data_IF_461340873471
#
_entry.id   IF_461340873471
#
_cell.length_a   1.000
_cell.length_b   1.000
_cell.length_c   1.000
_cell.angle_alpha   90.00
_cell.angle_beta   90.00
_cell.angle_gamma   90.00
#
_symmetry.space_group_name_H-M   'P 1'
#
loop_
_entity.id
_entity.type
_entity.pdbx_description
1 polymer ?
#
# COMPACT_ATOMS: atom_id res chain seq x y z
N UNK A 1 -18.28 65.93 -25.77
CA UNK A 1 -17.45 66.11 -24.57
C UNK A 1 -16.29 66.51 -24.91
N UNK A 2 -15.62 67.18 -24.11
CA UNK A 2 -14.49 67.94 -24.58
C UNK A 2 -13.30 66.94 -24.55
N UNK A 3 -12.40 66.49 -25.47
CA UNK A 3 -11.37 65.43 -25.22
C UNK A 3 -10.25 65.98 -24.41
N UNK A 4 -9.80 67.00 -23.87
CA UNK A 4 -9.16 67.26 -23.29
C UNK A 4 -9.11 67.20 -21.95
N UNK A 5 -10.58 66.91 -21.22
CA UNK A 5 -10.86 66.36 -20.04
C UNK A 5 -10.05 64.54 -19.99
N UNK A 6 -10.38 63.49 -20.85
CA UNK A 6 -10.00 62.71 -21.09
C UNK A 6 -8.36 62.40 -20.73
N UNK A 7 -7.94 63.33 -21.67
CA UNK A 7 -6.36 63.27 -21.35
C UNK A 7 -6.14 63.73 -20.36
N UNK A 8 -6.28 64.76 -19.26
CA UNK A 8 -6.32 64.82 -17.87
C UNK A 8 -6.54 63.92 -17.25
N UNK A 9 -7.58 63.01 -16.96
CA UNK A 9 -8.11 62.03 -16.40
C UNK A 9 -7.08 60.86 -16.29
N UNK A 10 -6.63 60.24 -17.92
CA UNK A 10 -6.02 59.51 -17.82
C UNK A 10 -4.13 59.35 -17.31
N UNK A 11 -4.27 61.12 -17.07
CA UNK A 11 -2.90 61.21 -16.93
C UNK A 11 -2.90 61.50 -15.25
N UNK A 12 -3.81 62.11 -14.46
CA UNK A 12 -3.87 61.31 -13.26
C UNK A 12 -4.38 59.91 -12.54
N UNK A 13 -5.05 58.89 -13.51
CA UNK A 13 -4.99 57.66 -13.28
C UNK A 13 -3.52 56.98 -13.42
N UNK A 14 -2.72 57.61 -14.43
CA UNK A 14 -1.53 56.91 -14.40
C UNK A 14 -0.34 57.08 -13.28
N UNK A 15 -0.78 58.40 -12.99
CA UNK A 15 0.32 58.83 -11.37
C UNK A 15 0.08 58.47 -10.55
N UNK A 16 -0.82 57.46 -10.09
CA UNK A 16 -0.97 56.68 -8.77
C UNK A 16 -0.52 55.11 -8.92
N UNK A 17 -0.06 54.56 -9.89
CA UNK A 17 0.95 53.01 -9.92
C UNK A 17 2.12 53.82 -9.04
N UNK A 18 1.64 52.89 -7.28
CA UNK A 18 2.71 53.05 -6.20
C UNK A 18 3.74 51.69 -6.75
N UNK A 19 4.81 51.54 -7.28
CA UNK A 19 5.34 50.78 -7.38
C UNK A 19 6.25 49.93 -6.13
N UNK A 20 4.59 49.47 -5.47
CA UNK A 20 5.23 47.92 -4.47
C UNK A 20 5.72 47.09 -5.49
N UNK A 21 6.79 47.08 -6.17
CA UNK A 21 7.31 45.72 -6.71
C UNK A 21 7.77 45.10 -5.72
N UNK A 22 7.41 43.63 -5.71
CA UNK A 22 8.69 42.67 -4.80
C UNK A 22 9.99 42.75 -5.12
N UNK A 23 11.26 43.28 -4.22
CA UNK A 23 12.06 42.91 -4.68
C UNK A 23 12.50 42.05 -4.51
N UNK A 24 13.79 41.36 -5.88
CA UNK A 24 14.44 40.54 -6.29
C UNK A 24 15.14 39.68 -5.13
N UNK A 25 15.81 40.45 -4.12
CA UNK A 25 16.21 40.08 -2.48
C UNK A 25 15.01 39.48 -1.94
N UNK A 26 13.79 39.68 -1.88
CA UNK A 26 12.55 39.16 -1.57
C UNK A 26 12.53 38.09 -2.02
N UNK A 27 12.15 37.95 -3.06
CA UNK A 27 11.90 36.11 -4.18
C UNK A 27 13.06 35.76 -3.74
N UNK A 28 14.37 36.11 -3.88
CA UNK A 28 15.53 35.43 -3.35
C UNK A 28 15.59 34.55 -2.12
N UNK A 29 15.58 35.13 -1.31
CA UNK A 29 15.20 34.52 0.10
C UNK A 29 14.10 33.43 0.48
N UNK A 30 13.01 33.90 -0.38
CA UNK A 30 11.92 32.60 -0.33
C UNK A 30 12.16 31.61 -1.29
N UNK A 31 12.72 31.96 -1.97
CA UNK A 31 13.34 30.26 -3.23
C UNK A 31 14.23 29.71 -1.85
N UNK A 32 14.97 30.39 -1.53
CA UNK A 32 16.35 29.92 -0.32
C UNK A 32 15.85 28.69 0.95
N UNK A 33 14.59 29.46 1.30
CA UNK A 33 13.74 28.89 2.42
C UNK A 33 12.56 27.86 1.73
N UNK A 34 12.07 27.77 0.67
CA UNK A 34 11.81 26.98 -0.52
C UNK A 34 12.14 25.76 -0.26
N UNK A 35 14.00 26.12 -0.60
CA UNK A 35 15.31 24.69 -1.26
C UNK A 35 15.36 24.17 -0.11
N UNK A 36 15.64 24.73 1.37
CA UNK A 36 15.46 23.89 2.24
C UNK A 36 14.32 22.99 2.75
N UNK A 37 13.27 23.82 3.24
CA UNK A 37 12.28 22.80 3.49
C UNK A 37 12.16 21.48 2.39
N UNK A 38 12.06 21.77 1.00
CA UNK A 38 12.04 20.70 -0.01
C UNK A 38 13.05 19.79 0.28
N UNK A 39 14.49 20.27 0.29
CA UNK A 39 15.25 19.34 0.38
C UNK A 39 15.26 18.10 1.71
N UNK A 40 14.87 19.12 3.22
CA UNK A 40 14.29 18.00 4.24
C UNK A 40 12.85 17.21 4.20
N UNK A 41 12.03 18.02 3.63
CA UNK A 41 10.52 17.02 3.37
C UNK A 41 10.71 16.26 2.24
N UNK A 42 11.44 16.58 1.35
CA UNK A 42 11.27 15.37 0.03
C UNK A 42 11.47 14.04 0.38
N UNK A 43 12.55 13.55 1.14
CA UNK A 43 12.57 12.41 1.30
C UNK A 43 11.74 11.23 2.39
N UNK A 44 11.68 12.37 3.43
CA UNK A 44 10.41 11.66 4.51
C UNK A 44 9.08 11.70 3.44
N UNK A 45 8.53 12.50 2.88
CA UNK A 45 7.45 12.19 2.18
C UNK A 45 7.59 10.62 0.97
N UNK A 46 8.58 10.54 0.63
CA UNK A 46 8.76 9.34 -0.53
C UNK A 46 8.94 8.19 0.69
N UNK A 47 9.43 7.90 2.01
CA UNK A 47 9.20 6.91 2.48
C UNK A 47 7.78 6.88 3.47
N UNK A 48 7.03 7.59 3.31
CA UNK A 48 5.26 7.38 4.26
C UNK A 48 4.85 7.07 2.89
N UNK A 49 5.22 7.13 1.35
CA UNK A 49 4.03 6.53 0.68
C UNK A 49 4.22 5.53 0.22
N UNK A 50 5.53 4.82 0.63
CA UNK A 50 5.90 3.60 0.60
C UNK A 50 5.29 2.77 1.68
N UNK A 51 5.28 3.35 3.18
CA UNK A 51 5.00 2.33 4.22
C UNK A 51 3.70 2.29 3.79
N UNK A 52 2.79 3.57 3.41
CA UNK A 52 0.77 3.39 2.43
C UNK A 52 1.07 2.21 2.18
N UNK A 53 1.67 2.24 1.21
CA UNK A 53 1.32 1.22 0.12
C UNK A 53 1.69 -0.11 0.67
N UNK A 54 2.73 -0.63 1.39
CA UNK A 54 3.07 -1.57 2.05
C UNK A 54 1.95 -1.99 3.39
N UNK A 55 1.51 -1.02 4.04
CA UNK A 55 0.12 -1.35 4.64
C UNK A 55 -1.20 -1.50 3.84
N UNK A 56 -1.37 -1.27 3.01
CA UNK A 56 -2.64 -2.00 1.99
C UNK A 56 -2.00 -3.21 2.25
N UNK A 57 -1.25 -4.01 1.34
CA UNK A 57 -0.73 -5.29 1.16
C UNK A 57 -0.79 -6.05 2.13
N UNK A 58 0.03 -5.57 3.43
CA UNK A 58 0.11 -6.58 4.64
C UNK A 58 -1.98 -6.34 4.87
N UNK A 59 -2.32 -5.46 5.09
CA UNK A 59 -4.19 -5.12 5.39
C UNK A 59 -4.82 -6.41 4.24
N UNK A 60 -4.38 -6.50 3.19
CA UNK A 60 -5.06 -7.17 2.12
C UNK A 60 -5.00 -9.11 2.40
N UNK A 61 -3.82 -9.08 2.76
CA UNK A 61 -3.66 -10.81 3.06
C UNK A 61 -3.86 -10.56 4.56
N UNK A 62 -4.00 -9.89 5.30
CA UNK A 62 -4.44 -10.70 6.76
C UNK A 62 -6.05 -10.50 6.27
N UNK A 63 -6.46 -9.78 5.69
CA UNK A 63 -8.12 -9.98 5.34
C UNK A 63 -8.39 -11.20 4.41
N UNK A 64 -7.64 -11.58 3.56
CA UNK A 64 -7.39 -12.87 2.87
C UNK A 64 -7.49 -13.95 3.98
N UNK A 65 -6.30 -14.03 5.13
CA UNK A 65 -6.00 -15.17 5.70
C UNK A 65 -7.93 -15.20 6.84
N UNK A 66 -8.11 -13.94 7.28
CA UNK A 66 -9.66 -14.02 7.55
C UNK A 66 -10.56 -14.58 7.13
N UNK A 67 -11.13 -13.87 5.68
CA UNK A 67 -11.90 -14.61 4.97
C UNK A 67 -12.04 -15.69 4.72
N UNK A 68 -10.60 -16.45 4.46
CA UNK A 68 -10.20 -18.16 4.17
C UNK A 68 -11.12 -18.49 5.59
N UNK A 69 -10.47 -18.08 6.53
CA UNK A 69 -11.04 -18.68 7.94
C UNK A 69 -12.17 -18.74 8.32
N UNK A 70 -13.56 -17.38 7.37
CA UNK A 70 -14.80 -17.67 7.80
C UNK A 70 -15.27 -18.88 6.25
N UNK A 71 -14.91 -18.54 5.39
CA UNK A 71 -15.33 -19.48 4.43
C UNK A 71 -15.37 -20.76 4.71
N UNK A 72 -14.11 -21.02 5.07
CA UNK A 72 -13.96 -22.63 5.64
C UNK A 72 -14.74 -22.69 6.68
N UNK A 73 -15.39 -22.16 7.81
CA UNK A 73 -16.37 -22.17 8.82
C UNK A 73 -17.88 -22.87 8.04
N UNK A 74 -18.02 -22.04 6.74
CA UNK A 74 -19.35 -22.69 6.01
C UNK A 74 -19.49 -23.38 5.09
N UNK A 75 -17.74 -24.17 4.07
CA UNK A 75 -18.16 -24.50 3.18
C UNK A 75 -16.94 -26.43 3.66
N UNK A 76 -16.16 -25.91 5.13
CA UNK A 76 -15.15 -27.13 5.21
C UNK A 76 -14.06 -27.24 4.13
N UNK A 77 -13.50 -26.22 3.35
CA UNK A 77 -12.82 -26.09 2.66
C UNK A 77 -11.97 -24.82 2.63
N UNK A 78 -11.25 -24.51 1.84
CA UNK A 78 -10.54 -23.16 1.62
C UNK A 78 -11.23 -22.52 0.10
N UNK A 79 -11.04 -21.69 -0.46
CA UNK A 79 -11.68 -21.24 -1.59
C UNK A 79 -9.92 -20.29 -2.29
N UNK A 80 -9.97 -21.04 -3.75
CA UNK A 80 -9.26 -20.16 -4.47
C UNK A 80 -9.20 -19.34 -5.38
N UNK A 81 -10.61 -18.44 -4.72
CA UNK A 81 -11.13 -17.35 -5.29
C UNK A 81 -11.60 -16.25 -4.93
N UNK A 82 -11.01 -15.25 -5.03
CA UNK A 82 -11.20 -13.84 -4.41
C UNK A 82 -12.59 -13.55 -4.88
N UNK A 83 -13.24 -13.95 -5.63
CA UNK A 83 -15.10 -13.54 -5.64
C UNK A 83 -15.87 -14.51 -4.78
N UNK A 84 -15.21 -15.52 -4.40
CA UNK A 84 -15.76 -16.47 -3.59
C UNK A 84 -15.56 -16.01 -1.97
N UNK A 85 -14.44 -15.21 -2.18
CA UNK A 85 -14.10 -14.86 -0.66
C UNK A 85 -14.60 -13.22 -0.67
N UNK A 86 -15.38 -12.60 -1.23
CA UNK A 86 -16.21 -11.55 -1.29
C UNK A 86 -15.10 -10.30 -1.22
N UNK A 87 -13.80 -10.17 -1.25
CA UNK A 87 -12.95 -9.34 -0.81
C UNK A 87 -13.05 -7.60 -1.63
N UNK A 88 -14.18 -7.71 -2.56
CA UNK A 88 -14.56 -6.58 -2.21
C UNK A 88 -13.55 -5.57 -3.77
N UNK A 89 -12.40 -4.95 -2.78
CA UNK A 89 -11.12 -4.53 -4.07
C UNK A 89 -10.55 -5.63 -4.73
N UNK A 90 -10.08 -6.99 -4.34
CA UNK A 90 -9.65 -7.95 -5.14
C UNK A 90 -10.69 -8.74 -5.69
N UNK A 91 -10.81 -9.17 -7.37
CA UNK A 91 -11.53 -9.79 -7.96
C UNK A 91 -10.45 -10.30 -8.96
N UNK A 92 -11.09 -11.50 -9.31
CA UNK A 92 -10.72 -12.64 -10.03
C UNK A 92 -10.62 -13.98 -9.21
N UNK A 93 -10.39 -15.07 -10.20
CA UNK A 93 -10.32 -16.15 -9.88
C UNK A 93 -9.34 -17.02 -9.23
N UNK A 94 -7.99 -16.53 -9.21
CA UNK A 94 -7.28 -16.80 -8.32
C UNK A 94 -5.72 -15.80 -8.38
N UNK A 95 -6.31 -15.19 -9.30
CA UNK A 95 -5.06 -13.72 -9.30
C UNK A 95 -6.00 -12.52 -9.31
N UNK A 96 -5.42 -11.27 -8.89
CA UNK A 96 -5.83 -10.16 -8.52
C UNK A 96 -5.35 -8.96 -7.95
N UNK A 97 -5.33 -8.08 -8.72
CA UNK A 97 -4.03 -6.62 -9.29
C UNK A 97 -4.87 -5.55 -8.56
N UNK A 98 -3.40 -4.92 -7.33
CA UNK A 98 -3.83 -3.51 -7.60
C UNK A 98 -2.59 -2.86 -7.91
N UNK A 99 -2.92 -1.23 -7.82
CA UNK A 99 -1.53 -0.54 -8.88
C UNK A 99 -0.24 -0.40 -7.85
N UNK A 100 0.00 -0.84 -7.07
CA UNK A 100 1.32 -1.48 -6.12
C UNK A 100 1.98 -3.44 -6.07
N UNK A 101 0.52 -3.80 -5.94
CA UNK A 101 0.68 -5.28 -5.63
C UNK A 101 -0.12 -6.33 -6.86
N UNK A 102 0.43 -7.57 -7.04
CA UNK A 102 -0.21 -8.67 -7.60
C UNK A 102 -0.25 -9.84 -6.66
N UNK A 103 -1.57 -10.10 -6.23
CA UNK A 103 -2.27 -11.27 -5.43
C UNK A 103 -2.54 -12.34 -6.09
N UNK A 104 -2.01 -13.63 -5.34
CA UNK A 104 -1.96 -14.72 -6.36
C UNK A 104 -2.61 -15.55 -4.49
N UNK A 105 -3.75 -16.21 -4.98
CA UNK A 105 -4.53 -17.18 -3.75
C UNK A 105 -3.93 -18.20 -4.71
N UNK A 106 -3.54 -19.26 -3.94
CA UNK A 106 -4.11 -21.22 -3.78
C UNK A 106 -4.50 -21.65 -2.23
N UNK A 107 -5.42 -22.95 -2.75
CA UNK A 107 -5.78 -23.13 -1.68
C UNK A 107 -5.90 -25.01 -2.08
N UNK A 108 -5.56 -25.53 -0.75
CA UNK A 108 -6.24 -27.29 -0.75
C UNK A 108 -7.63 -27.45 -0.21
N UNK A 109 -8.23 -28.84 0.56
CA UNK A 109 -8.31 -29.02 1.58
C UNK A 109 -8.58 -28.43 2.78
N UNK A 110 -7.30 -28.30 3.43
CA UNK A 110 -6.56 -28.18 4.59
C UNK A 110 -5.79 -27.14 5.06
N UNK A 111 -5.82 -26.25 3.89
CA UNK A 111 -4.61 -24.92 3.77
C UNK A 111 -5.04 -24.00 3.34
N UNK A 112 -4.19 -23.26 2.52
CA UNK A 112 -4.51 -22.01 1.75
C UNK A 112 -3.16 -20.63 2.22
N UNK A 113 -2.55 -20.50 0.86
CA UNK A 113 -2.01 -19.58 0.52
C UNK A 113 -1.99 -18.56 -0.19
N UNK A 114 -1.70 -17.06 0.36
CA UNK A 114 -2.20 -15.84 -0.69
C UNK A 114 -0.41 -15.50 -0.29
N UNK A 115 -0.36 -14.72 -1.19
CA UNK A 115 1.10 -14.00 -2.08
C UNK A 115 0.56 -12.24 -2.52
N UNK A 116 1.18 -11.96 -1.82
CA UNK A 116 1.26 -10.07 -2.55
C UNK A 116 2.96 -9.77 -3.10
N UNK A 117 2.82 -10.11 -4.42
CA UNK A 117 4.05 -9.56 -5.41
C UNK A 117 3.89 -7.97 -5.15
N UNK A 118 5.28 -7.39 -4.63
CA UNK A 118 5.31 -5.84 -4.86
C UNK A 118 5.83 -5.85 -6.61
N UNK A 119 4.93 -5.01 -7.24
CA UNK A 119 5.23 -4.29 -8.49
C UNK A 119 6.38 -3.26 -9.03
N UNK A 120 6.71 -2.13 -7.45
CA UNK A 120 7.98 -1.45 -7.37
C UNK A 120 9.15 -1.96 -6.34
N UNK A 121 10.41 -2.14 -6.96
CA UNK A 121 11.50 -2.25 -6.13
C UNK A 121 11.47 -1.85 -4.62
N UNK A 122 11.11 -0.52 -4.75
CA UNK A 122 11.12 0.42 -3.53
C UNK A 122 10.05 -0.46 -2.32
N UNK A 123 9.59 -1.53 -2.57
CA UNK A 123 8.34 -2.02 -1.74
C UNK A 123 8.41 -3.60 -1.68
N UNK A 124 7.99 -3.94 -0.42
CA UNK A 124 8.33 -5.49 -0.05
C UNK A 124 7.11 -6.63 -0.20
N UNK A 125 7.44 -7.76 -0.76
CA UNK A 125 6.33 -8.20 -0.78
C UNK A 125 5.74 -8.84 0.85
N UNK A 126 4.94 -9.34 0.36
CA UNK A 126 4.04 -10.41 1.80
C UNK A 126 3.74 -11.46 0.94
N UNK A 127 3.44 -12.60 2.19
CA UNK A 127 2.67 -13.70 2.41
C UNK A 127 2.29 -13.95 3.47
N UNK A 128 1.13 -14.69 3.09
CA UNK A 128 0.14 -15.08 3.97
C UNK A 128 -0.13 -16.72 3.81
N UNK A 129 -0.21 -17.57 5.40
CA UNK A 129 -0.83 -19.03 4.96
C UNK A 129 -1.81 -19.29 6.19
N UNK A 130 -2.82 -19.86 5.97
CA UNK A 130 -3.80 -20.42 6.33
C UNK A 130 -3.94 -21.83 6.94
N UNK A 131 -4.10 -22.70 7.84
CA UNK A 131 -3.36 -24.04 8.12
C UNK A 131 -5.19 -24.66 9.33
N UNK A 132 -5.71 -25.78 8.27
CA UNK A 132 -6.18 -26.42 9.38
C UNK A 132 -5.81 -27.55 9.95
N UNK A 133 -5.60 -27.76 11.33
CA UNK A 133 -5.15 -28.79 12.36
C UNK A 133 -5.82 -29.40 13.24
N UNK A 134 -5.95 -30.78 13.36
CA UNK A 134 -6.44 -31.48 14.49
C UNK A 134 -5.64 -31.65 15.44
N UNK A 135 -5.54 -31.25 16.53
CA UNK A 135 -4.65 -31.20 18.06
C UNK A 135 -4.62 -32.56 18.27
N UNK A 136 -3.91 -33.26 19.31
CA UNK A 136 -4.20 -34.24 20.02
C UNK A 136 -5.44 -35.10 20.68
N UNK A 137 -6.40 -33.76 20.93
CA UNK A 137 -7.35 -34.15 21.08
C UNK A 137 -8.46 -33.77 20.84
N UNK A 138 -8.44 -34.19 19.47
CA UNK A 138 -9.35 -34.37 18.23
C UNK A 138 -10.42 -33.38 17.92
N UNK A 139 -9.62 -32.11 18.28
CA UNK A 139 -10.26 -30.44 18.29
C UNK A 139 -9.70 -29.93 16.86
N UNK A 140 -10.33 -29.22 16.44
CA UNK A 140 -10.01 -28.58 14.91
C UNK A 140 -9.46 -27.46 15.51
N UNK A 141 -8.52 -26.94 14.84
CA UNK A 141 -7.89 -25.67 14.90
C UNK A 141 -7.43 -24.97 13.48
N UNK A 142 -7.40 -23.71 13.31
CA UNK A 142 -6.78 -22.91 12.26
C UNK A 142 -5.95 -21.97 12.72
N UNK A 143 -4.26 -22.46 12.28
CA UNK A 143 -3.79 -21.60 12.22
C UNK A 143 -3.22 -20.67 11.35
N UNK A 144 -2.88 -19.26 11.28
CA UNK A 144 -2.77 -18.56 10.31
C UNK A 144 -1.18 -17.38 10.39
N UNK A 145 -0.33 -17.55 9.16
CA UNK A 145 0.96 -16.48 9.66
C UNK A 145 0.69 -15.56 8.31
N UNK A 146 1.21 -14.65 9.06
CA UNK A 146 1.57 -13.52 7.44
C UNK A 146 3.44 -13.17 7.78
N UNK A 147 3.54 -12.82 6.82
CA UNK A 147 5.07 -12.54 6.47
C UNK A 147 5.08 -11.61 5.69
N UNK A 148 6.60 -11.07 5.84
CA UNK A 148 7.35 -9.65 4.97
C UNK A 148 8.22 -10.12 4.55
N UNK A 149 8.55 -9.54 3.45
CA UNK A 149 10.29 -9.98 2.67
C UNK A 149 11.17 -9.60 3.29
N UNK A 150 12.38 -9.77 3.35
CA UNK A 150 13.50 -9.62 4.45
C UNK A 150 14.27 -7.82 3.58
N UNK A 151 14.02 -7.86 2.46
CA UNK A 151 14.34 -7.00 1.43
C UNK A 151 13.46 -6.82 0.40
N UNK A 152 13.12 -5.64 -0.02
CA UNK A 152 12.56 -4.73 -0.61
C UNK A 152 12.34 -5.34 -2.41
N UNK A 153 11.32 -6.00 -3.23
CA UNK A 153 11.95 -5.82 -4.64
C UNK A 153 10.42 -6.90 -5.22
N UNK A 154 10.79 -7.06 -6.60
CA UNK A 154 9.54 -7.66 -7.03
C UNK A 154 9.33 -9.11 -7.37
N UNK A 155 10.66 -9.88 -6.53
CA UNK A 155 10.77 -11.37 -6.35
C UNK A 155 9.21 -11.86 -6.01
N UNK A 156 8.89 -12.58 -6.67
CA UNK A 156 7.32 -13.14 -6.28
C UNK A 156 7.68 -14.18 -4.97
N UNK A 157 6.83 -14.02 -4.02
CA UNK A 157 6.46 -14.52 -2.75
C UNK A 157 7.15 -16.39 -2.70
N UNK A 158 8.46 -16.95 -1.87
CA UNK A 158 8.54 -18.28 -2.29
C UNK A 158 7.16 -19.13 -1.92
N UNK A 159 6.92 -19.96 -1.74
CA UNK A 159 5.83 -20.84 -1.22
C UNK A 159 6.48 -21.37 0.43
N UNK A 160 5.84 -20.95 1.26
CA UNK A 160 5.85 -21.27 2.27
C UNK A 160 6.04 -22.64 3.26
N UNK A 161 6.58 -23.18 4.50
CA UNK A 161 6.50 -24.08 4.50
C UNK A 161 5.10 -24.52 5.74
N UNK A 162 4.49 -25.98 5.73
CA UNK A 162 3.41 -26.43 6.71
C UNK A 162 3.84 -27.50 7.42
N UNK A 163 4.01 -27.13 8.74
CA UNK A 163 4.30 -27.54 10.09
C UNK A 163 3.12 -28.34 10.43
N UNK A 164 3.09 -28.85 11.21
CA UNK A 164 1.79 -30.04 11.97
C UNK A 164 0.69 -29.18 12.64
N UNK A 165 1.10 -27.77 12.99
CA UNK A 165 0.28 -26.87 13.53
C UNK A 165 0.22 -25.88 13.13
N UNK A 166 1.15 -25.01 12.58
CA UNK A 166 1.56 -23.65 12.21
C UNK A 166 2.17 -23.42 11.02
N UNK A 167 1.28 -22.53 9.77
CA UNK A 167 2.18 -22.39 8.39
C UNK A 167 3.25 -21.67 8.96
N UNK A 168 4.88 -21.66 8.52
CA UNK A 168 5.56 -20.96 8.53
C UNK A 168 6.15 -19.85 6.91
N UNK A 169 6.43 -19.19 7.07
CA UNK A 169 6.97 -17.95 6.24
C UNK A 169 8.30 -18.49 5.06
N UNK A 170 8.05 -18.43 3.86
CA UNK A 170 8.71 -18.47 2.79
C UNK A 170 10.29 -18.30 3.55
N UNK A 171 11.35 -18.73 2.69
CA UNK A 171 12.63 -18.18 3.21
C UNK A 171 13.15 -17.05 2.48
N UNK A 172 13.39 -16.08 3.26
CA UNK A 172 13.98 -14.64 3.08
C UNK A 172 12.75 -13.81 3.78
N UNK A 173 12.15 -14.12 4.35
CA UNK A 173 10.66 -13.54 4.64
C UNK A 173 10.56 -14.06 6.21
N UNK A 174 10.17 -12.66 7.19
CA UNK A 174 9.74 -12.56 8.61
C UNK A 174 8.57 -12.59 8.91
N UNK A 175 8.38 -13.38 10.07
CA UNK A 175 7.21 -13.40 10.41
C UNK A 175 6.46 -12.33 10.91
N UNK A 176 5.47 -11.67 11.03
CA UNK A 176 4.86 -10.28 11.62
C UNK A 176 4.16 -11.12 12.72
N UNK A 177 4.04 -10.58 13.99
CA UNK A 177 3.56 -10.80 15.03
C UNK A 177 2.31 -10.31 14.54
N UNK A 178 1.21 -11.29 15.28
CA UNK A 178 -0.64 -11.24 15.06
C UNK A 178 -1.15 -10.30 16.12
#
# INVERSE_FOLDING_TARGET
MKPELQAKFIKYLNSRKSHSGFTLIEVMVVIIIMGILVAIGLPYFLSRTANAKQSEAQQSISSINKAQTAYRSEHREFSDSFDKLALGNLSGANIADTPNYSYEISSDISTSTASAQAKDTSLRGYYGATLQYVNSSNYLGISSVLCEAEDPGTTAPGVGTFGLFTPNCPTDYIELSR
#
